data_IF_466743346000
#
_entry.id   IF_466743346000
#
_cell.length_a   1.000
_cell.length_b   1.000
_cell.length_c   1.000
_cell.angle_alpha   90.00
_cell.angle_beta   90.00
_cell.angle_gamma   90.00
#
_symmetry.space_group_name_H-M   'P 1'
#
loop_
_entity.id
_entity.type
_entity.pdbx_description
1 polymer ?
#
# COMPACT_ATOMS: atom_id res chain seq x y z
N UNK A 1 -5.55 -7.29 27.15
CA UNK A 1 -4.11 -7.48 27.32
C UNK A 1 -4.05 -9.08 26.88
N UNK A 2 -3.74 -8.95 26.07
CA UNK A 2 -2.66 -10.07 25.50
C UNK A 2 -1.20 -9.82 25.45
N UNK A 3 -0.62 -10.76 26.66
CA UNK A 3 0.50 -10.99 26.46
C UNK A 3 1.33 -11.37 25.80
N UNK A 4 2.10 -11.30 25.32
CA UNK A 4 3.41 -11.99 24.19
C UNK A 4 4.53 -13.05 25.26
N UNK A 5 4.10 -14.14 24.86
CA UNK A 5 5.15 -15.08 26.17
C UNK A 5 5.77 -15.57 24.71
N UNK A 6 7.57 -15.03 24.42
CA UNK A 6 8.21 -15.85 23.96
C UNK A 6 8.19 -17.34 24.81
N UNK A 7 7.71 -18.59 24.24
CA UNK A 7 8.30 -19.46 24.66
C UNK A 7 8.65 -19.89 23.76
N UNK A 8 9.97 -20.35 23.95
CA UNK A 8 11.19 -21.43 23.00
C UNK A 8 10.16 -22.90 23.85
N UNK A 9 9.17 -23.36 22.64
CA UNK A 9 9.49 -24.93 22.83
C UNK A 9 8.15 -25.45 22.26
N UNK A 10 8.67 -25.75 20.62
CA UNK A 10 7.94 -26.85 20.34
C UNK A 10 8.22 -26.82 18.63
N UNK A 11 8.98 -27.91 18.17
CA UNK A 11 8.58 -28.24 16.91
C UNK A 11 7.52 -28.85 16.64
N UNK A 12 6.53 -28.08 16.43
CA UNK A 12 5.08 -28.14 15.93
C UNK A 12 4.96 -27.90 14.19
N UNK A 13 5.21 -28.88 13.29
CA UNK A 13 5.19 -28.81 12.07
C UNK A 13 4.77 -27.59 11.12
N UNK A 14 6.03 -27.11 10.89
CA UNK A 14 5.81 -25.93 9.87
C UNK A 14 4.75 -26.81 8.33
N UNK A 15 3.42 -25.95 8.60
CA UNK A 15 2.86 -26.32 6.92
C UNK A 15 3.96 -26.08 5.77
N UNK A 16 4.71 -26.62 5.54
CA UNK A 16 5.52 -26.13 4.32
C UNK A 16 4.04 -25.74 3.52
N UNK A 17 4.35 -24.14 3.10
CA UNK A 17 3.36 -23.66 2.07
C UNK A 17 3.86 -24.26 0.42
N UNK A 18 2.99 -25.17 0.24
CA UNK A 18 3.71 -25.47 -1.02
C UNK A 18 4.02 -24.36 -2.05
N UNK A 19 5.11 -24.42 -2.45
CA UNK A 19 5.99 -23.30 -3.60
C UNK A 19 5.46 -23.65 -4.03
N UNK A 20 4.32 -23.26 -5.48
CA UNK A 20 4.03 -23.24 -6.66
C UNK A 20 5.03 -23.09 -7.32
N UNK A 21 5.44 -24.16 -8.27
CA UNK A 21 6.59 -24.47 -9.27
C UNK A 21 6.62 -23.53 -10.30
N UNK A 22 5.41 -22.72 -10.76
CA UNK A 22 5.46 -22.23 -11.91
C UNK A 22 5.18 -20.68 -11.78
N UNK A 23 5.37 -20.20 -10.80
CA UNK A 23 4.93 -18.90 -9.84
C UNK A 23 6.49 -18.05 -9.76
N UNK A 24 6.57 -16.77 -9.58
CA UNK A 24 7.71 -16.16 -9.08
C UNK A 24 6.73 -14.95 -8.00
N UNK A 25 7.80 -14.15 -7.85
CA UNK A 25 7.46 -12.61 -7.10
C UNK A 25 8.17 -11.53 -7.58
N UNK A 26 6.97 -10.68 -8.06
CA UNK A 26 7.47 -9.01 -8.82
C UNK A 26 7.52 -8.49 -7.34
N UNK A 27 8.62 -7.85 -7.40
CA UNK A 27 8.96 -6.73 -6.48
C UNK A 27 9.00 -5.17 -7.09
N UNK A 28 8.35 -4.73 -7.14
CA UNK A 28 7.89 -3.49 -7.80
C UNK A 28 8.31 -2.18 -6.90
N UNK A 29 9.57 -1.55 -6.79
CA UNK A 29 10.45 -0.68 -5.87
C UNK A 29 10.83 0.71 -6.10
N UNK A 30 11.55 1.34 -5.56
CA UNK A 30 12.05 2.84 -6.18
C UNK A 30 13.68 2.31 -5.74
N UNK A 31 14.37 3.49 -5.81
CA UNK A 31 15.76 3.44 -5.68
C UNK A 31 16.01 4.98 -4.79
N UNK A 32 16.91 4.85 -4.46
CA UNK A 32 17.57 6.40 -3.54
C UNK A 32 18.09 7.48 -4.05
N UNK A 33 18.55 6.57 -5.53
CA UNK A 33 19.00 7.69 -6.75
C UNK A 33 17.84 8.45 -7.04
N UNK A 34 16.72 7.62 -7.20
CA UNK A 34 15.53 7.55 -8.17
C UNK A 34 14.05 7.56 -7.62
N UNK A 35 14.17 8.41 -6.60
CA UNK A 35 13.36 8.36 -5.46
C UNK A 35 11.55 8.35 -6.26
N UNK A 36 10.74 7.34 -5.52
CA UNK A 36 9.65 7.42 -6.50
C UNK A 36 9.30 6.94 -7.66
N UNK A 37 10.33 6.80 -8.32
CA UNK A 37 10.29 6.04 -9.93
C UNK A 37 10.34 4.33 -9.54
N UNK A 38 9.37 4.01 -10.64
CA UNK A 38 9.08 2.72 -11.02
C UNK A 38 10.06 1.29 -11.45
N UNK A 39 10.50 0.91 -10.74
CA UNK A 39 11.45 -0.42 -10.85
C UNK A 39 11.21 -1.84 -10.73
N UNK A 40 11.34 -3.17 -11.37
CA UNK A 40 11.12 -3.86 -11.17
C UNK A 40 12.42 -5.40 -10.80
N UNK A 41 11.77 -6.06 -9.71
CA UNK A 41 12.76 -6.95 -9.63
C UNK A 41 11.95 -8.23 -9.68
N UNK A 42 12.58 -9.64 -9.67
CA UNK A 42 11.79 -11.29 -9.98
C UNK A 42 12.65 -12.18 -9.34
N UNK A 43 12.00 -12.58 -8.75
CA UNK A 43 12.38 -13.99 -7.54
C UNK A 43 11.37 -14.77 -7.61
N UNK A 44 12.44 -16.94 -7.65
CA UNK A 44 11.36 -17.53 -7.87
C UNK A 44 10.85 -18.06 -6.43
N UNK A 45 12.47 -17.86 -5.26
CA UNK A 45 12.23 -18.06 -4.07
C UNK A 45 11.88 -16.77 -2.89
N UNK A 46 11.37 -15.71 -3.19
CA UNK A 46 11.31 -14.52 -2.39
C UNK A 46 12.76 -13.95 -1.66
N UNK A 47 13.53 -14.47 -1.89
CA UNK A 47 15.11 -14.30 -1.20
C UNK A 47 16.18 -13.80 -2.40
N UNK A 48 16.19 -14.48 -3.50
CA UNK A 48 17.41 -14.49 -4.73
C UNK A 48 16.62 -13.42 -5.71
N UNK A 49 17.21 -12.04 -5.52
CA UNK A 49 16.00 -11.45 -6.75
C UNK A 49 16.94 -10.79 -8.07
N UNK A 50 16.30 -10.89 -8.77
CA UNK A 50 17.16 -10.31 -10.01
C UNK A 50 16.03 -9.15 -11.00
N UNK A 51 16.70 -7.81 -11.23
CA UNK A 51 16.65 -6.99 -11.44
C UNK A 51 16.07 -6.74 -13.02
N UNK A 52 15.00 -6.31 -13.13
CA UNK A 52 14.35 -6.24 -14.73
C UNK A 52 14.88 -5.06 -15.26
N UNK A 53 14.92 -5.25 -16.52
CA UNK A 53 14.63 -4.19 -17.66
C UNK A 53 16.20 -3.51 -17.27
N UNK A 54 17.09 -4.72 -17.16
CA UNK A 54 18.84 -4.41 -16.55
C UNK A 54 19.02 -3.06 -15.44
N UNK A 55 18.17 -3.14 -14.69
CA UNK A 55 18.16 -1.97 -13.74
C UNK A 55 17.72 -0.88 -14.06
N UNK A 56 17.03 -0.42 -14.91
CA UNK A 56 16.63 0.77 -15.38
C UNK A 56 15.37 1.10 -15.23
N UNK A 57 14.37 2.53 -14.95
CA UNK A 57 13.55 2.69 -14.85
C UNK A 57 12.23 1.91 -15.56
N UNK A 58 11.04 1.53 -15.18
CA UNK A 58 10.04 0.49 -16.25
C UNK A 58 9.17 2.07 -16.13
N UNK A 59 8.51 3.04 -15.51
CA UNK A 59 7.74 4.16 -16.22
C UNK A 59 8.51 5.41 -15.24
N UNK A 60 8.81 6.28 -16.60
CA UNK A 60 9.52 7.49 -16.12
C UNK A 60 8.66 8.14 -15.66
N UNK A 61 7.35 8.25 -16.33
CA UNK A 61 6.51 9.07 -15.76
C UNK A 61 6.15 8.76 -14.02
N UNK A 62 5.68 7.85 -13.62
CA UNK A 62 5.17 7.75 -12.78
C UNK A 62 6.30 8.38 -11.47
N UNK A 63 5.71 8.71 -10.73
CA UNK A 63 6.22 9.61 -9.14
C UNK A 63 5.71 9.27 -8.32
N UNK A 64 5.86 7.64 -6.95
CA UNK A 64 5.04 7.18 -6.23
C UNK A 64 5.41 6.43 -4.88
N UNK A 65 5.37 5.47 -4.81
CA UNK A 65 5.73 4.63 -3.67
C UNK A 65 5.17 2.89 -4.71
N UNK A 66 5.65 2.30 -4.95
CA UNK A 66 4.84 1.49 -6.05
C UNK A 66 4.42 0.43 -5.37
N UNK A 67 3.04 0.15 -5.48
CA UNK A 67 2.20 -0.71 -4.82
C UNK A 67 1.23 -1.53 -5.24
N UNK A 68 1.56 -2.56 -5.99
CA UNK A 68 0.38 -2.74 -7.49
C UNK A 68 -0.37 -3.91 -6.64
N UNK A 69 -1.53 -3.97 -7.12
CA UNK A 69 -2.54 -4.60 -7.04
C UNK A 69 -3.16 -5.02 -8.29
N UNK A 70 -3.69 -6.41 -8.15
CA UNK A 70 -4.49 -6.98 -9.12
C UNK A 70 -6.01 -6.48 -9.11
N UNK A 71 -6.36 -5.65 -10.13
CA UNK A 71 -7.70 -5.36 -10.08
C UNK A 71 -9.12 -6.48 -10.39
N UNK A 72 -10.03 -5.95 -10.46
CA UNK A 72 -11.44 -6.97 -10.45
C UNK A 72 -11.30 -7.11 -12.00
N UNK A 73 -10.75 -6.58 -12.95
CA UNK A 73 -10.92 -6.81 -14.74
C UNK A 73 -9.53 -7.21 -15.05
N UNK A 74 -8.99 -7.97 -13.70
CA UNK A 74 -7.39 -8.69 -14.02
C UNK A 74 -6.09 -7.77 -14.17
N UNK A 75 -7.01 -6.65 -14.79
CA UNK A 75 -5.50 -5.73 -14.93
C UNK A 75 -4.25 -5.42 -13.42
N UNK A 76 -3.95 -4.74 -13.71
CA UNK A 76 -2.49 -4.82 -12.64
C UNK A 76 -3.25 -2.67 -12.30
N UNK A 77 -3.24 -2.31 -10.99
CA UNK A 77 -3.14 -0.59 -10.57
C UNK A 77 -1.99 -0.49 -9.53
N UNK A 78 -1.83 0.63 -9.70
CA UNK A 78 -1.20 1.31 -8.61
C UNK A 78 -1.57 3.11 -8.45
N UNK A 79 -1.40 3.58 -7.29
CA UNK A 79 -1.29 4.85 -7.52
C UNK A 79 0.12 6.19 -7.27
N UNK A 80 -0.08 6.52 -7.76
CA UNK A 80 1.26 7.68 -7.68
C UNK A 80 1.05 9.13 -6.98
N UNK A 81 1.28 9.66 -6.55
CA UNK A 81 1.49 11.05 -5.63
C UNK A 81 1.78 12.39 -6.40
N UNK A 82 2.43 12.14 -7.43
CA UNK A 82 2.62 13.52 -7.97
C UNK A 82 2.73 13.77 -9.27
N UNK A 83 2.05 13.94 -10.72
CA UNK A 83 0.53 13.89 -9.80
C UNK A 83 -0.41 12.96 -9.09
N UNK A 84 -0.99 12.99 -8.42
CA UNK A 84 -2.19 12.11 -7.98
C UNK A 84 -2.93 11.23 -8.98
N UNK A 85 -2.32 10.39 -9.25
CA UNK A 85 -3.05 9.72 -10.33
C UNK A 85 -2.86 8.19 -9.82
N UNK A 86 -4.24 7.42 -10.74
CA UNK A 86 -4.51 5.61 -10.22
C UNK A 86 -3.37 5.34 -12.03
N UNK A 87 -2.75 4.60 -11.99
CA UNK A 87 -1.97 4.14 -13.18
C UNK A 87 -2.46 2.41 -13.75
N UNK A 88 -2.33 1.94 -14.53
CA UNK A 88 -3.51 1.10 -14.94
C UNK A 88 -2.70 0.40 -15.82
N UNK A 89 -2.58 -1.25 -16.19
CA UNK A 89 -1.72 -1.90 -16.88
C UNK A 89 -2.37 -3.18 -16.96
N UNK A 90 -2.23 -3.67 -18.20
CA UNK A 90 -2.48 -4.96 -18.42
C UNK A 90 -1.82 -6.32 -18.82
N UNK A 91 -0.22 -5.59 -18.64
CA UNK A 91 1.08 -6.07 -18.84
C UNK A 91 2.24 -6.25 -18.02
N UNK A 92 1.76 -5.35 -17.46
CA UNK A 92 3.10 -5.09 -15.86
C UNK A 92 4.08 -3.83 -16.44
N UNK A 93 4.29 -3.79 -18.35
CA UNK A 93 5.42 -2.98 -19.16
C UNK A 93 4.21 -1.68 -19.44
N UNK A 94 3.20 -1.58 -20.16
CA UNK A 94 2.78 -0.16 -20.79
C UNK A 94 1.61 0.11 -19.47
N UNK A 95 2.15 1.41 -19.04
CA UNK A 95 1.00 1.77 -18.09
C UNK A 95 0.61 3.06 -18.52
N UNK A 96 -0.67 3.11 -18.50
CA UNK A 96 -1.92 4.45 -18.71
C UNK A 96 -1.98 4.94 -17.42
N UNK A 97 -2.42 6.28 -17.01
CA UNK A 97 -2.78 6.84 -16.17
C UNK A 97 -3.89 7.67 -16.21
N UNK A 98 -4.81 7.79 -15.05
CA UNK A 98 -5.86 8.72 -15.06
C UNK A 98 -5.82 9.59 -13.89
N UNK A 99 -5.48 10.92 -14.05
CA UNK A 99 -5.56 11.77 -12.81
C UNK A 99 -7.08 11.56 -11.87
N UNK A 100 -6.74 11.45 -10.51
CA UNK A 100 -7.89 10.81 -9.28
C UNK A 100 -8.18 12.25 -9.15
N UNK A 101 -9.41 12.23 -8.66
CA UNK A 101 -10.08 13.16 -7.84
C UNK A 101 -9.41 13.40 -6.44
N UNK A 102 -8.57 14.70 -5.92
CA UNK A 102 -7.91 15.04 -4.88
C UNK A 102 -8.87 15.39 -3.51
N UNK A 103 -10.13 15.13 -4.25
CA UNK A 103 -11.20 15.06 -2.64
C UNK A 103 -11.41 13.60 -2.28
N UNK A 104 -10.33 12.51 -2.33
CA UNK A 104 -10.03 11.58 -1.35
C UNK A 104 -9.04 11.93 -0.15
N UNK A 105 -8.40 12.88 -0.55
CA UNK A 105 -7.47 13.32 0.72
C UNK A 105 -8.17 14.32 1.32
N UNK A 106 -8.69 15.78 0.44
CA UNK A 106 -9.22 16.63 1.08
C UNK A 106 -10.43 15.88 1.87
N UNK A 107 -11.50 15.51 1.87
CA UNK A 107 -12.05 14.66 2.62
C UNK A 107 -11.61 14.62 4.32
N UNK A 108 -10.52 13.83 5.06
CA UNK A 108 -9.51 13.77 5.60
C UNK A 108 -9.74 15.14 6.51
N UNK A 109 -9.52 16.37 5.62
CA UNK A 109 -9.62 17.22 6.26
C UNK A 109 -10.64 17.83 7.25
N UNK A 110 -11.85 17.28 7.18
CA UNK A 110 -13.31 17.47 7.67
C UNK A 110 -12.92 16.34 8.91
N UNK A 111 -12.10 15.64 9.27
CA UNK A 111 -11.97 14.97 10.16
C UNK A 111 -10.71 15.01 10.85
N UNK A 112 -10.10 16.55 10.82
CA UNK A 112 -9.22 16.96 11.51
C UNK A 112 -7.56 16.11 10.96
N UNK A 113 -7.36 15.72 10.01
CA UNK A 113 -6.26 14.84 9.27
C UNK A 113 -5.96 15.99 8.25
N UNK A 114 -4.68 17.12 8.49
CA UNK A 114 -4.42 17.49 7.01
C UNK A 114 -3.76 16.79 5.87
N UNK A 115 -4.28 16.95 4.83
CA UNK A 115 -3.14 15.80 3.24
C UNK A 115 -2.64 17.39 2.89
N UNK A 116 -3.32 18.27 3.12
CA UNK A 116 -2.16 19.11 2.42
C UNK A 116 -0.66 19.85 2.43
N UNK A 117 -0.16 19.06 3.84
CA UNK A 117 0.99 19.51 4.65
C UNK A 117 2.29 18.12 4.64
N UNK A 118 1.44 16.79 5.06
CA UNK A 118 2.06 15.28 4.76
C UNK A 118 1.21 14.91 4.28
N UNK A 119 0.95 14.14 3.44
CA UNK A 119 0.35 12.63 2.87
C UNK A 119 1.14 11.98 1.96
N UNK A 120 1.36 11.21 2.06
CA UNK A 120 1.98 9.79 1.32
C UNK A 120 2.05 8.85 1.08
N UNK A 121 2.34 8.01 0.50
CA UNK A 121 2.95 6.46 0.76
C UNK A 121 1.32 5.84 0.31
N UNK A 122 0.82 6.35 -0.92
CA UNK A 122 -0.78 5.19 -0.82
C UNK A 122 -0.45 3.93 -1.32
N UNK A 123 -1.19 3.22 -0.97
CA UNK A 123 -1.30 1.58 -0.95
C UNK A 123 -2.74 1.07 -1.79
N UNK A 124 -2.78 0.43 -2.05
CA UNK A 124 -4.01 0.08 -2.48
C UNK A 124 -3.98 -1.56 -2.92
N UNK A 125 -5.29 -2.42 -2.34
CA UNK A 125 -5.84 -3.75 -1.96
C UNK A 125 -7.12 -3.37 -2.38
N UNK A 126 -7.18 -4.36 -3.69
CA UNK A 126 -8.43 -4.76 -3.84
C UNK A 126 -9.05 -6.47 -3.30
N UNK A 127 -9.92 -6.12 -2.77
CA UNK A 127 -11.04 -7.37 -1.67
C UNK A 127 -11.70 -7.87 -2.64
N UNK A 128 -10.99 -8.85 -3.19
CA UNK A 128 -11.81 -10.14 -3.72
C UNK A 128 -13.83 -10.44 -3.50
N UNK A 129 -13.58 -10.21 -2.19
CA UNK A 129 -14.85 -10.68 -1.25
C UNK A 129 -15.89 -9.69 -1.25
N UNK A 130 -15.37 -8.39 -1.03
CA UNK A 130 -16.40 -7.30 -0.93
C UNK A 130 -16.55 -6.56 -2.16
N UNK A 131 -15.65 -6.80 -3.71
CA UNK A 131 -15.38 -6.65 -4.64
C UNK A 131 -15.47 -5.48 -4.51
N UNK A 132 -14.05 -4.54 -4.06
CA UNK A 132 -13.67 -3.07 -3.52
C UNK A 132 -12.45 -3.09 -3.50
N UNK A 133 -11.97 -1.86 -3.65
CA UNK A 133 -10.67 -1.36 -3.37
C UNK A 133 -10.42 -0.82 -2.15
N UNK A 134 -9.58 -1.12 -1.52
CA UNK A 134 -9.54 -0.33 0.06
C UNK A 134 -7.65 0.74 -0.51
N UNK A 135 -8.18 1.42 -0.51
CA UNK A 135 -7.00 3.27 -0.61
C UNK A 135 -6.49 3.55 0.55
N UNK A 136 -5.47 3.09 0.93
CA UNK A 136 -4.98 3.84 2.35
C UNK A 136 -3.55 4.99 2.42
N UNK A 137 -3.45 5.76 2.94
CA UNK A 137 -2.33 6.53 2.61
C UNK A 137 -2.11 6.97 4.43
N UNK A 138 -1.06 7.53 4.77
CA UNK A 138 -0.95 8.55 5.64
C UNK A 138 -1.40 9.82 5.91
N UNK A 139 -1.39 10.72 6.85
CA UNK A 139 -1.52 11.84 6.66
C UNK A 139 -1.46 12.30 8.08
N UNK A 140 -0.91 13.98 8.15
CA UNK A 140 -0.33 14.39 9.40
C UNK A 140 -1.87 15.10 10.32
N UNK A 141 -2.25 14.83 11.40
CA UNK A 141 -2.56 14.93 12.39
C UNK A 141 -2.88 16.49 12.88
N UNK A 142 -1.83 17.06 12.86
CA UNK A 142 -1.51 17.81 13.14
C UNK A 142 -0.76 19.66 12.51
N UNK A 143 -1.25 20.33 11.55
CA UNK A 143 -0.65 21.16 10.39
C UNK A 143 0.11 21.73 11.35
N UNK A 144 0.42 22.16 12.13
CA UNK A 144 1.46 23.27 12.79
C UNK A 144 2.50 22.32 12.92
N UNK A 145 2.55 20.75 13.22
CA UNK A 145 3.35 20.23 13.78
C UNK A 145 4.22 19.09 11.86
N UNK A 146 4.98 19.88 11.69
CA UNK A 146 5.65 18.62 10.85
C UNK A 146 6.61 17.45 11.39
N UNK A 147 5.76 17.10 11.64
CA UNK A 147 6.24 15.63 13.22
C UNK A 147 5.46 14.15 12.44
N UNK A 148 6.59 13.59 12.32
CA UNK A 148 6.16 12.29 12.12
C UNK A 148 5.35 11.65 13.61
N UNK A 149 5.41 12.13 14.44
CA UNK A 149 4.52 11.20 15.11
C UNK A 149 3.08 11.95 15.03
N UNK A 150 2.57 12.73 14.44
CA UNK A 150 1.30 12.96 14.40
C UNK A 150 0.49 12.15 13.12
N UNK A 151 1.85 11.55 12.55
CA UNK A 151 1.21 11.03 11.07
C UNK A 151 0.23 9.74 11.58
N UNK A 152 -0.88 9.48 10.72
CA UNK A 152 -1.97 8.08 10.86
C UNK A 152 -2.35 7.38 9.86
N UNK A 153 -2.38 6.34 9.65
CA UNK A 153 -3.02 6.23 8.55
C UNK A 153 -4.47 5.93 8.37
N UNK A 154 -4.84 6.31 7.29
CA UNK A 154 -6.40 6.90 6.77
C UNK A 154 -6.66 5.54 5.66
N UNK A 155 -7.90 5.44 5.51
CA UNK A 155 -8.47 4.19 4.44
C UNK A 155 -9.63 5.12 3.57
N UNK A 156 -10.09 4.76 2.76
CA UNK A 156 -11.35 4.82 1.54
C UNK A 156 -11.30 3.36 1.17
N UNK A 157 -13.02 3.20 1.07
CA UNK A 157 -13.43 2.31 0.06
C UNK A 157 -13.95 2.27 -1.37
N UNK A 158 -13.52 2.18 -2.54
CA UNK A 158 -14.20 2.31 -3.76
C UNK A 158 -14.55 0.98 -4.86
N UNK A 159 -14.80 0.96 -5.15
CA UNK A 159 -15.54 0.37 -6.50
C UNK A 159 -14.96 0.36 -8.19
N UNK A 160 -15.16 1.78 -8.25
CA UNK A 160 -15.01 1.99 -9.46
C UNK A 160 -14.08 3.44 -9.50
N UNK A 161 -13.42 3.64 -8.82
CA UNK A 161 -12.25 5.32 -8.72
C UNK A 161 -12.66 6.06 -8.48
N UNK A 162 -14.38 6.19 -8.32
CA UNK A 162 -15.19 7.82 -9.10
C UNK A 162 -16.07 7.96 -7.73
N UNK A 163 -16.46 7.06 -6.87
CA UNK A 163 -17.35 7.22 -5.45
C UNK A 163 -16.64 6.50 -4.18
N UNK A 164 -16.18 7.34 -3.30
CA UNK A 164 -15.55 7.13 -2.32
C UNK A 164 -16.49 7.06 -0.89
N UNK A 165 -15.41 6.33 0.06
CA UNK A 165 -16.48 6.32 1.50
C UNK A 165 -15.96 7.64 1.58
N UNK A 166 -16.51 7.99 3.25
CA UNK A 166 -15.42 8.95 4.12
C UNK A 166 -14.36 7.72 4.15
N UNK A 167 -13.14 8.66 5.29
CA UNK A 167 -11.77 8.40 5.36
C UNK A 167 -12.26 8.42 6.66
N UNK A 168 -11.64 6.54 6.99
CA UNK A 168 -11.53 6.21 8.20
C UNK A 168 -10.13 5.95 8.74
N UNK A 169 -9.83 5.95 10.40
CA UNK A 169 -8.75 5.54 10.46
C UNK A 169 -8.46 3.93 10.17
N UNK A 170 -7.54 3.45 9.60
CA UNK A 170 -7.21 2.01 9.46
C UNK A 170 -7.31 1.28 10.77
N UNK A 171 -6.23 2.27 12.15
CA UNK A 171 -5.29 1.50 13.29
C UNK A 171 -6.46 2.56 14.20
N UNK A 172 -7.10 1.93 15.34
CA UNK A 172 -7.71 2.76 16.41
C UNK A 172 -7.04 2.16 17.75
N UNK A 173 -6.01 1.86 18.00
CA UNK A 173 -5.21 1.86 19.47
C UNK A 173 -5.97 2.60 20.33
N UNK A 174 -5.33 2.08 21.61
CA UNK A 174 -5.94 2.52 23.14
C UNK A 174 -4.99 2.64 24.29
N UNK A 175 -4.58 3.14 25.07
CA UNK A 175 -4.15 2.98 26.23
C UNK A 175 -3.11 3.84 25.75
N UNK A 176 -2.03 2.91 25.72
CA UNK A 176 -0.57 3.80 25.43
C UNK A 176 -0.58 3.66 24.26
N UNK A 177 -0.73 3.19 23.17
CA UNK A 177 -0.69 3.08 22.10
C UNK A 177 -1.51 4.23 21.27
N UNK A 178 -2.58 4.93 21.88
CA UNK A 178 -3.84 5.30 21.06
C UNK A 178 -2.84 6.78 20.55
N UNK A 179 -1.53 7.07 20.64
CA UNK A 179 -1.29 8.36 19.78
C UNK A 179 -0.06 7.56 18.83
N UNK A 180 0.34 5.93 18.45
CA UNK A 180 1.16 5.30 18.08
C UNK A 180 1.06 5.98 16.48
N UNK A 181 2.42 6.36 15.99
CA UNK A 181 2.33 6.78 14.84
C UNK A 181 2.69 5.79 13.58
N UNK A 182 2.13 5.28 12.67
CA UNK A 182 2.03 4.38 11.55
C UNK A 182 1.98 4.94 10.23
N UNK A 183 2.99 4.40 9.66
CA UNK A 183 2.83 4.84 8.00
C UNK A 183 2.87 3.79 7.54
N UNK A 184 3.42 3.38 5.72
CA UNK A 184 3.27 2.45 4.83
C UNK A 184 2.75 1.34 5.19
N UNK A 185 1.74 1.76 5.77
CA UNK A 185 0.83 0.73 5.86
C UNK A 185 0.44 -0.69 4.83
N UNK A 186 0.77 -1.65 4.26
CA UNK A 186 0.52 -2.76 3.30
C UNK A 186 -0.81 -3.69 3.58
N UNK A 187 -1.69 -3.73 3.11
CA UNK A 187 -3.07 -4.58 3.30
C UNK A 187 -3.18 -6.20 2.64
N UNK A 188 -3.36 -7.16 3.92
CA UNK A 188 -3.47 -8.24 2.40
C UNK A 188 -4.50 -8.94 3.18
N UNK A 189 -5.22 -9.55 2.86
CA UNK A 189 -6.55 -10.61 3.28
C UNK A 189 -5.68 -12.27 2.89
N UNK A 190 -5.69 -13.03 3.93
CA UNK A 190 -5.43 -14.21 3.83
C UNK A 190 -6.59 -14.74 4.91
N UNK A 191 -7.70 -15.77 4.25
CA UNK A 191 -8.38 -16.66 4.96
C UNK A 191 -9.50 -15.63 5.48
N UNK A 192 -9.88 -14.93 4.96
CA UNK A 192 -11.25 -13.65 5.29
C UNK A 192 -10.73 -12.89 6.69
N UNK A 193 -8.93 -12.95 6.79
CA UNK A 193 -8.77 -11.96 8.06
C UNK A 193 -7.94 -11.19 7.12
N UNK A 194 -8.01 -9.91 7.76
CA UNK A 194 -7.12 -8.70 6.79
C UNK A 194 -5.76 -8.34 8.18
N UNK A 195 -5.03 -8.53 7.39
CA UNK A 195 -3.59 -8.16 7.90
C UNK A 195 -3.00 -6.82 7.59
N UNK A 196 -2.30 -6.00 8.23
CA UNK A 196 -1.31 -4.83 8.09
C UNK A 196 0.30 -4.89 8.13
N UNK A 197 0.51 -5.03 7.27
CA UNK A 197 2.58 -5.07 7.48
C UNK A 197 2.63 -3.72 7.54
N UNK A 198 3.76 -3.35 8.29
CA UNK A 198 4.21 -1.55 8.67
C UNK A 198 5.33 -1.63 8.88
#
# INVERSE_FOLDING_TARGET
LMSWSCSDDAETGREEIPVETDGGYLFAHMTNANYGKLYYAVSRDGINWETLNKGRIINSAYIGHPDICQGHDGAFYMIAVNPLALWRSENLVTWTSTQLNEMIFNRSNAQGFYTTYYWGAPKMFYDKDSEQYIISWHACNDPDKDDWDSMRTLYVLTKDFETYTEPQKLFNFTGTDENMAIIDAIIRKVNGVYYAIM
#
